data_IF_141166220479
#
_entry.id   IF_141166220479
#
_cell.length_a   1.000
_cell.length_b   1.000
_cell.length_c   1.000
_cell.angle_alpha   90.00
_cell.angle_beta   90.00
_cell.angle_gamma   90.00
#
_symmetry.space_group_name_H-M   'P 1'
#
loop_
_entity.id
_entity.type
_entity.pdbx_description
1 polymer ?
2 polymer ?
#
loop_
_entity_poly.entity_id
_entity_poly.type
_entity_poly.pdbx_seq_one_letter_code
_entity_poly.pdbx_strand_id
1 'polydeoxyribonucleotide' '(DT)(DA)(DT)(DC)(DA)(DC)(DC)(DG)(DC)(DG)(DG)(DG)(DT)(DG)(DA)(DT)(DA)' ?
#
# COMPACT_ATOMS: atom_id res chain seq x y z
CA UNK G 3 12.14 -9.74 -13.20
CA UNK G 4 10.01 -9.32 -10.05
CA UNK G 5 11.33 -10.77 -6.72
CA UNK G 6 10.14 -10.51 -3.14
CA UNK G 7 11.86 -7.86 -1.16
CA UNK G 8 12.60 -11.33 0.50
CA UNK G 9 14.33 -12.83 -2.53
CA UNK G 10 16.35 -9.66 -3.13
CA UNK G 11 17.57 -9.39 0.42
CA UNK G 12 18.48 -13.04 0.35
CA UNK G 13 20.89 -12.86 -2.58
CA UNK G 14 22.20 -9.35 -2.09
CA UNK G 15 22.17 -9.32 1.71
CA UNK G 16 20.20 -7.03 4.02
CA UNK G 17 22.91 -4.37 4.35
CA UNK G 18 23.16 -3.93 0.54
CA UNK G 19 19.37 -3.97 0.13
CA UNK G 20 19.16 -1.20 2.72
CA UNK G 21 21.77 1.08 0.93
CA UNK G 22 19.94 0.41 -2.38
CA UNK G 23 16.59 1.55 -0.94
CA UNK G 24 18.09 4.38 1.17
CA UNK G 25 16.74 3.13 4.55
CA UNK G 26 18.24 1.77 7.76
CA UNK G 27 18.75 -2.02 7.92
CA UNK G 28 16.08 -2.44 10.57
CA UNK G 29 13.35 -1.29 8.20
CA UNK G 30 14.23 -4.03 5.72
CA UNK G 31 14.12 -6.89 8.15
CA UNK G 32 10.86 -6.00 9.80
CA UNK G 33 9.10 -5.42 6.55
CA UNK G 34 10.18 -9.03 5.85
CA UNK G 35 9.30 -10.20 9.38
CA UNK G 36 5.89 -8.59 8.92
CA UNK G 37 5.62 -10.32 5.52
CA UNK G 38 4.70 -7.12 3.61
CA UNK G 39 4.14 -7.54 -0.08
CA UNK G 40 6.94 -5.36 -1.34
CA UNK G 41 6.99 -5.54 -5.13
CA UNK G 42 9.50 -3.86 -7.41
CA UNK G 43 12.33 -4.00 -9.95
CA UNK G 44 15.74 -3.04 -11.22
CA UNK G 45 15.61 -0.67 -14.17
CA UNK G 46 18.33 -0.38 -16.85
CA UNK G 47 19.58 3.25 -16.26
CA UNK G 48 20.46 2.63 -12.62
CA UNK G 49 16.94 3.15 -11.37
CA UNK G 50 16.05 0.77 -8.50
CA UNK G 51 12.68 -0.64 -7.39
CA UNK G 52 9.74 -1.56 -5.27
CA UNK G 53 6.57 -0.02 -3.77
CA UNK G 54 3.91 -2.38 -2.42
CA UNK G 55 1.14 -3.85 -0.39
CA UNK G 56 -2.32 -2.96 -1.35
CA UNK G 57 -3.95 -2.65 2.03
CA UNK G 58 -2.82 0.91 1.11
CA UNK G 59 -4.26 3.29 0.65
CA UNK G 60 -5.59 1.77 4.39
CA UNK G 61 -6.33 -1.33 6.51
CA UNK G 62 -6.70 -2.94 10.22
CA UNK G 63 -7.03 -6.73 9.84
CA UNK G 64 -9.08 -9.52 9.17
CA UNK G 65 -8.41 -12.65 11.23
CA UNK G 66 -9.78 -14.89 8.49
CA UNK H 3 -14.87 -5.31 -12.00
CA UNK H 4 -12.16 -2.94 -10.71
CA UNK H 5 -13.08 0.75 -10.07
CA UNK H 6 -11.21 3.62 -8.47
CA UNK H 7 -12.44 4.91 -5.34
CA UNK H 8 -13.42 8.47 -6.61
CA UNK H 9 -15.52 7.27 -9.52
CA UNK H 10 -17.21 4.63 -7.39
CA UNK H 11 -18.13 7.02 -4.64
CA UNK H 12 -19.44 9.44 -7.18
CA UNK H 13 -22.04 7.15 -8.71
CA UNK H 14 -22.89 5.03 -5.66
CA UNK H 15 -22.58 7.82 -3.07
CA UNK H 16 -20.22 7.98 -0.11
CA UNK H 17 -22.57 6.30 2.35
CA UNK H 18 -23.13 3.16 0.04
CA UNK H 19 -19.34 3.04 -0.64
CA UNK H 20 -18.57 3.09 3.07
CA UNK H 21 -20.91 0.19 3.89
CA UNK H 22 -19.61 -1.77 0.89
CA UNK H 23 -16.06 -1.42 2.25
CA UNK H 24 -17.06 -1.86 5.93
CA UNK H 25 -15.63 1.51 7.12
CA UNK H 26 -17.01 4.74 8.52
CA UNK H 27 -17.91 7.42 5.97
CA UNK H 28 -15.10 9.70 7.09
CA UNK H 29 -12.47 7.25 5.95
CA UNK H 30 -13.82 7.28 2.41
CA UNK H 31 -13.82 11.03 1.98
CA UNK H 32 -10.41 11.66 3.52
CA UNK H 33 -8.84 8.95 1.33
CA UNK H 34 -10.30 10.86 -1.61
CA UNK H 35 -9.33 14.25 -0.21
CA UNK H 36 -5.83 12.90 0.17
CA UNK H 37 -6.01 11.61 -3.41
CA UNK H 38 -4.85 8.05 -2.54
CA UNK H 39 -4.80 5.63 -5.37
CA UNK H 40 -7.31 3.19 -4.30
CA UNK H 41 -9.24 0.38 -6.17
CA UNK H 42 -12.45 -1.41 -5.27
CA UNK H 43 -12.96 -4.91 -6.63
CA UNK H 44 -16.45 -6.17 -7.28
CA UNK H 45 -16.62 -9.96 -7.56
CA UNK H 46 -19.28 -11.85 -9.56
CA UNK H 47 -21.45 -12.12 -6.43
CA UNK H 48 -21.48 -8.42 -5.61
CA UNK H 49 -18.96 -8.71 -2.81
CA UNK H 50 -16.58 -5.71 -2.69
CA UNK H 51 -12.98 -5.45 -1.42
CA UNK H 52 -10.41 -2.69 -1.50
CA UNK H 53 -6.68 -2.29 -1.94
CA UNK H 54 -4.14 0.43 -1.25
CA UNK H 55 -0.94 1.35 -3.04
CA UNK H 56 2.43 2.38 -1.79
CA UNK H 57 6.17 2.19 -2.02
CA UNK H 58 8.51 2.28 0.94
CA UNK H 59 10.03 4.62 1.35
CA UNK H 60 7.20 6.36 3.33
CA UNK H 61 8.96 9.46 1.94
CA UNK H 62 7.39 12.92 1.22
CA UNK H 63 9.79 15.89 1.52
CA UNK H 64 9.70 19.63 2.34
CA UNK H 65 13.01 20.82 3.76
CA UNK H 66 11.80 23.94 5.54
CA UNK I 3 30.05 -22.95 21.41
CA UNK I 4 31.36 -24.28 18.07
CA UNK I 5 29.26 -23.66 14.89
CA UNK I 6 29.93 -24.25 11.22
CA UNK I 7 30.62 -21.29 8.74
CA UNK I 8 27.19 -22.55 7.31
CA UNK I 9 24.94 -22.61 10.35
CA UNK I 10 26.54 -19.50 11.79
CA UNK I 11 26.21 -17.48 8.63
CA UNK I 12 22.64 -18.60 8.36
CA UNK I 13 21.45 -17.22 11.69
CA UNK I 14 23.75 -14.22 11.97
CA UNK I 15 23.89 -13.32 8.28
CA UNK I 16 26.91 -13.23 5.99
CA UNK I 17 27.77 -9.61 6.66
CA UNK I 18 27.86 -10.07 10.57
CA UNK I 19 29.88 -13.31 10.07
CA UNK I 20 32.38 -11.46 7.89
CA UNK I 21 32.91 -8.59 10.48
CA UNK I 22 33.24 -11.25 13.25
CA UNK I 23 36.01 -13.08 11.34
CA UNK I 24 37.24 -10.12 9.37
CA UNK I 25 37.88 -10.76 5.65
CA UNK I 26 36.19 -9.41 2.50
CA UNK I 27 32.70 -10.85 1.76
CA UNK I 28 33.93 -12.67 -1.34
CA UNK I 29 36.16 -14.93 0.73
CA UNK I 30 33.20 -16.14 2.79
CA UNK I 31 31.02 -17.06 -0.14
CA UNK I 32 33.50 -19.14 -2.15
CA UNK I 33 34.77 -20.91 0.89
CA UNK I 34 31.12 -21.98 1.07
CA UNK I 35 30.81 -22.47 -2.69
CA UNK I 36 33.91 -24.62 -2.50
CA UNK I 37 32.34 -26.50 0.43
CA UNK I 38 35.45 -26.20 2.68
CA UNK I 39 34.92 -27.46 6.31
CA UNK I 40 35.20 -24.66 8.88
CA UNK I 41 34.14 -23.59 12.41
CA UNK I 42 33.46 -20.47 14.44
CA UNK I 43 34.14 -20.61 18.18
CA UNK I 44 32.14 -18.44 20.51
CA UNK I 45 33.76 -18.02 23.91
CA UNK I 46 31.85 -17.29 27.15
CA UNK I 47 32.35 -13.54 26.60
CA UNK I 48 30.91 -13.43 23.08
CA UNK I 49 34.28 -13.22 21.39
CA UNK I 50 34.38 -15.20 18.13
CA UNK I 51 37.32 -16.87 16.33
CA UNK I 52 37.57 -19.11 13.29
CA UNK I 53 39.56 -22.10 12.12
CA UNK I 54 39.64 -24.38 9.12
CA UNK I 55 39.84 -28.06 9.96
CA UNK I 56 41.04 -29.59 6.72
CA UNK I 57 43.73 -32.20 6.28
CA UNK I 58 47.43 -31.58 6.66
CA UNK I 59 49.44 -33.53 4.50
CA UNK I 60 50.50 -30.70 2.15
CA UNK I 61 47.41 -30.47 -0.10
CA UNK I 62 46.02 -31.93 -3.33
CA UNK I 63 42.70 -33.64 -4.18
CA UNK I 64 40.28 -36.60 -4.41
CA UNK I 65 36.70 -36.10 -3.23
CA UNK I 66 36.92 -32.44 -2.28
CA UNK J 3 44.28 -42.58 18.20
CA UNK J 4 45.29 -39.07 17.03
CA UNK J 5 49.05 -38.19 16.92
CA UNK J 6 50.78 -35.06 16.03
CA UNK J 7 52.03 -36.00 12.52
CA UNK J 8 55.19 -35.48 14.75
CA UNK J 9 54.52 -38.38 17.10
CA UNK J 10 53.66 -40.68 14.21
CA UNK J 11 56.76 -39.87 12.25
CA UNK J 12 58.86 -40.37 15.44
CA UNK J 13 57.78 -43.96 16.02
CA UNK J 14 57.20 -45.14 12.47
CA UNK J 15 59.96 -43.12 10.82
CA UNK J 16 59.67 -40.47 8.13
CA UNK J 17 60.00 -42.86 5.19
CA UNK J 18 57.09 -45.19 6.46
CA UNK J 19 54.98 -42.06 7.24
CA UNK J 20 55.53 -40.72 3.72
CA UNK J 21 54.48 -44.02 2.09
CA UNK J 22 51.41 -44.21 4.33
CA UNK J 23 50.31 -40.72 3.26
CA UNK J 24 51.33 -41.15 -0.41
CA UNK J 25 53.72 -38.15 -0.50
CA UNK J 26 57.44 -37.61 -0.95
CA UNK J 27 59.52 -37.63 2.26
CA UNK J 28 60.33 -33.94 1.97
CA UNK J 29 56.72 -32.96 2.44
CA UNK J 30 56.55 -34.76 5.76
CA UNK J 31 59.61 -33.15 7.29
CA UNK J 32 58.85 -29.57 6.21
CA UNK J 33 55.28 -29.86 7.52
CA UNK J 34 56.90 -30.82 10.85
CA UNK J 35 59.58 -28.13 10.53
CA UNK J 36 56.82 -25.64 9.88
CA UNK J 37 54.97 -27.02 12.92
CA UNK J 38 51.61 -27.43 11.07
CA UNK J 39 48.84 -29.04 13.13
CA UNK J 40 48.28 -31.84 10.54
CA UNK J 41 47.50 -34.97 12.77
CA UNK J 42 47.53 -38.64 11.86
CA UNK J 43 44.49 -40.70 12.80
CA UNK J 44 44.90 -44.38 13.51
CA UNK J 45 41.61 -46.28 13.34
CA UNK J 46 40.89 -49.52 15.26
CA UNK J 47 42.07 -51.56 12.26
CA UNK J 48 45.45 -49.88 11.91
CA UNK J 49 44.45 -47.78 8.94
CA UNK J 50 45.99 -44.28 9.04
CA UNK J 51 44.92 -40.74 9.10
CA UNK J 52 46.22 -37.19 9.04
CA UNK J 53 44.83 -33.67 9.05
CA UNK J 54 46.17 -30.16 9.15
CA UNK J 55 45.31 -26.98 11.13
CA UNK J 56 44.58 -23.07 11.66
CA UNK J 57 44.12 -19.16 12.76
CA UNK J 58 42.26 -17.65 9.91
CA UNK J 59 40.58 -20.59 7.95
CA UNK J 60 42.12 -18.90 5.00
CA UNK J 61 44.15 -17.48 7.93
CA UNK J 62 46.40 -14.35 7.92
CA UNK J 63 46.72 -12.55 11.29
CA UNK J 64 47.37 -9.04 12.66
CA UNK J 65 49.89 -8.81 9.84
CA UNK J 66 51.31 -12.31 10.02
CA UNK K 3 -43.75 44.20 -15.04
CA UNK K 4 -44.66 41.77 -12.23
CA UNK K 5 -48.30 41.71 -10.97
CA UNK K 6 -50.23 39.34 -8.79
CA UNK K 7 -52.46 37.08 -11.04
CA UNK K 8 -55.54 38.57 -9.17
CA UNK K 9 -54.78 42.20 -9.98
CA UNK K 10 -54.00 41.35 -13.60
CA UNK K 11 -57.20 39.44 -14.11
CA UNK K 12 -59.20 42.35 -12.41
CA UNK K 13 -58.08 44.96 -14.95
CA UNK K 14 -57.59 42.90 -18.09
CA UNK K 15 -60.44 40.44 -17.49
CA UNK K 16 -60.25 36.67 -17.09
CA UNK K 17 -60.66 35.87 -20.78
CA UNK K 18 -57.69 38.23 -21.89
CA UNK K 19 -55.57 36.82 -19.01
CA UNK K 20 -56.25 33.25 -20.14
CA UNK K 21 -55.30 34.06 -23.77
CA UNK K 22 -52.10 35.79 -22.57
CA UNK K 23 -51.07 32.76 -20.53
CA UNK K 24 -52.20 30.17 -23.13
CA UNK K 25 -54.60 28.28 -20.80
CA UNK K 26 -58.35 27.74 -20.59
CA UNK K 27 -60.31 30.31 -18.56
CA UNK K 28 -61.15 27.80 -15.84
CA UNK K 29 -57.51 27.43 -14.86
CA UNK K 30 -57.24 31.16 -14.20
CA UNK K 31 -60.22 31.41 -11.93
CA UNK K 32 -59.48 28.41 -9.78
CA UNK K 33 -55.88 29.44 -9.28
CA UNK K 34 -57.40 32.66 -7.92
CA UNK K 35 -60.11 30.82 -5.99
CA UNK K 36 -57.36 28.67 -4.48
CA UNK K 37 -55.40 31.86 -3.70
CA UNK K 38 -52.13 30.57 -5.26
CA UNK K 39 -49.31 33.06 -5.35
CA UNK K 40 -48.87 33.04 -9.30
CA UNK K 41 -47.23 36.43 -9.99
CA UNK K 42 -47.68 37.20 -13.68
CA UNK K 43 -44.69 38.58 -15.56
CA UNK K 44 -45.25 40.84 -18.53
CA UNK K 45 -45.00 42.89 -21.67
CA UNK K 46 -44.97 45.38 -24.59
CA UNK K 47 -45.73 42.55 -27.03
CA UNK K 48 -48.81 41.25 -25.22
CA UNK K 49 -47.12 38.28 -23.61
CA UNK K 50 -47.41 37.02 -20.04
CA UNK K 51 -46.93 34.01 -17.74
CA UNK K 52 -47.67 33.38 -14.10
CA UNK K 53 -46.14 31.57 -11.16
CA UNK K 54 -45.44 30.17 -7.47
CA UNK K 55 -43.27 28.14 -5.25
CA UNK K 56 -44.33 25.04 -3.16
CA UNK K 57 -41.96 22.72 -1.33
CA UNK K 58 -39.18 20.33 -2.22
CA UNK K 59 -41.52 20.21 -5.29
CA UNK K 60 -42.18 16.63 -3.78
CA UNK K 61 -44.56 18.88 -1.78
CA UNK K 62 -45.97 18.23 1.75
CA UNK K 63 -46.78 21.38 3.79
CA UNK K 64 -47.00 22.51 7.44
CA UNK K 65 -46.38 26.24 7.75
CA UNK K 66 -45.36 26.35 11.42
CA UNK L 3 -27.02 33.44 0.88
CA UNK L 4 -29.04 31.99 -2.04
CA UNK L 5 -27.67 28.88 -3.85
CA UNK L 6 -29.11 26.60 -6.50
CA UNK L 7 -29.72 22.92 -5.19
CA UNK L 8 -27.14 21.17 -7.53
CA UNK L 9 -24.11 23.12 -6.33
CA UNK L 10 -25.13 22.66 -2.70
CA UNK L 11 -25.61 18.93 -2.96
CA UNK L 12 -22.41 18.70 -4.69
CA UNK L 13 -20.16 20.18 -1.98
CA UNK L 14 -22.17 19.06 1.04
CA UNK L 15 -23.29 15.68 -0.33
CA UNK L 16 -26.84 14.47 -0.95
CA UNK L 17 -27.31 12.95 2.50
CA UNK L 18 -26.35 16.29 4.36
CA UNK L 19 -28.55 18.25 1.91
CA UNK L 20 -31.49 15.96 2.66
CA UNK L 21 -31.26 16.30 6.62
CA UNK L 22 -30.80 20.11 6.06
CA UNK L 23 -34.06 20.30 4.06
CA UNK L 24 -35.90 17.69 6.18
CA UNK L 25 -36.69 15.32 3.26
CA UNK L 26 -35.69 11.81 2.21
CA UNK L 27 -32.60 11.54 -0.01
CA UNK L 28 -34.61 10.42 -3.01
CA UNK L 29 -36.42 13.72 -3.21
CA UNK L 30 -33.14 15.60 -3.53
CA UNK L 31 -31.78 13.53 -6.35
CA UNK L 32 -34.76 13.58 -8.72
CA UNK L 33 -35.38 17.20 -8.15
CA UNK L 34 -31.87 17.47 -9.57
CA UNK L 35 -32.46 14.74 -12.17
CA UNK L 36 -35.55 16.67 -13.19
CA UNK L 37 -33.45 19.86 -13.32
CA UNK L 38 -35.89 21.94 -11.17
CA UNK L 39 -34.84 25.50 -10.47
CA UNK L 40 -34.45 25.23 -6.73
CA UNK L 41 -32.98 27.75 -4.61
CA UNK L 42 -31.83 27.15 -1.05
CA UNK L 43 -31.68 30.15 1.26
CA UNK L 44 -29.20 30.18 4.10
CA UNK L 45 -30.16 32.03 7.26
CA UNK L 46 -27.56 32.51 10.02
CA UNK L 47 -29.41 30.77 12.77
CA UNK L 48 -28.62 27.98 10.31
CA UNK L 49 -32.24 27.27 9.50
CA UNK L 50 -32.76 26.39 5.79
CA UNK L 51 -36.06 27.62 4.03
CA UNK L 52 -37.52 26.05 0.95
CA UNK L 53 -39.65 25.49 -2.12
CA UNK L 54 -39.59 25.29 -5.92
CA UNK L 55 -41.09 27.42 -8.67
CA UNK L 56 -42.48 26.63 -12.20
CA UNK L 57 -43.73 29.14 -14.71
CA UNK L 58 -47.47 29.48 -14.75
CA UNK L 59 -49.61 27.78 -15.44
CA UNK L 60 -49.57 23.80 -14.71
CA UNK L 61 -47.08 22.66 -17.31
CA UNK L 62 -46.06 20.65 -20.45
CA UNK L 63 -48.68 20.12 -23.21
CA UNK L 64 -46.02 21.25 -25.50
CA UNK L 65 -45.21 24.94 -25.16
CA UNK L 66 -44.67 28.61 -24.39
#
# INVERSE_FOLDING_TARGET
MEQRITLKDYAMRFGQTKTAKDLGVYQSAINKAIHAGRKIFLTINADGSVYAEEVKPFPSNKKTTA
MEQRITLKDYAMRFGQTKTAKDLGVYQSAINKAIHAGRKIFLTINADGSVYAEEVKPFPSNKKTTA
MEQRITLKDYAMRFGQTKTAKDLGVYQSAINKAIHAGRKIFLTINADGSVYAEEVKPFPSNKKTTA
MEQRITLKDYAMRFGQTKTAKDLGVYQSAINKAIHAGRKIFLTINADGSVYAEEVKPFPSNKKTTA
MEQRITLKDYAMRFGQTKTAKDLGVYQSAINKAIHAGRKIFLTINADGSVYAEEVKPFPSNKKTTA
MEQRITLKDYAMRFGQTKTAKDLGVYQSAINKAIHAGRKIFLTINADGSVYAEEVKPFPSNKKTTA
#
